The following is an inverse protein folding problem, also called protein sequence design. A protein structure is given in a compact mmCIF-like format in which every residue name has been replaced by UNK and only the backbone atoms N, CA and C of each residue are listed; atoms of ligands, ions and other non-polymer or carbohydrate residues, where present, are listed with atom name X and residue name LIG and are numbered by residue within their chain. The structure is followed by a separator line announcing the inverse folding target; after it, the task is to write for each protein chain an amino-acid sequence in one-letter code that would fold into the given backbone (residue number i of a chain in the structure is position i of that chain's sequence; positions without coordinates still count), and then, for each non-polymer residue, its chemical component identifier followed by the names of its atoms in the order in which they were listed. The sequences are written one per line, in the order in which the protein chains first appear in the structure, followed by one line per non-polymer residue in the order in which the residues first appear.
data_IF_613622407875
#
_entry.id   IF_613622407875
#
_cell.length_a   1.000
_cell.length_b   1.000
_cell.length_c   1.000
_cell.angle_alpha   90.00
_cell.angle_beta   90.00
_cell.angle_gamma   90.00
#
_symmetry.space_group_name_H-M   'P 1'
#
loop_
_entity.id
_entity.type
_entity.pdbx_description
1 polymer ?
#
# COMPACT_ATOMS: atom_id res chain seq x y z
N UNK A 1 11.36 -30.68 -5.28
CA UNK A 1 10.56 -29.48 -4.53
C UNK A 1 10.97 -29.35 -3.37
N UNK A 2 11.54 -28.09 -3.44
CA UNK A 2 12.20 -27.81 -2.43
C UNK A 2 11.52 -28.02 -0.96
N UNK A 3 12.10 -28.45 0.06
CA UNK A 3 10.95 -27.93 1.16
C UNK A 3 12.36 -27.51 2.02
N UNK A 4 11.28 -25.92 1.71
CA UNK A 4 11.32 -24.82 2.65
C UNK A 4 10.94 -24.81 4.13
N UNK A 5 12.00 -24.83 5.34
CA UNK A 5 11.41 -24.66 6.72
C UNK A 5 10.66 -23.46 6.88
N UNK A 6 9.65 -23.85 7.68
CA UNK A 6 8.63 -22.82 8.33
C UNK A 6 9.03 -21.21 8.59
N UNK A 7 10.21 -21.04 8.73
CA UNK A 7 10.81 -19.79 8.89
C UNK A 7 11.63 -19.38 8.14
N UNK A 8 11.44 -20.01 6.61
CA UNK A 8 11.53 -19.30 5.32
C UNK A 8 10.82 -19.35 4.71
N UNK A 9 9.63 -19.17 5.20
CA UNK A 9 8.21 -18.11 4.22
C UNK A 9 8.24 -16.86 4.97
N UNK A 10 8.10 -16.30 4.06
CA UNK A 10 7.18 -14.85 4.24
C UNK A 10 6.28 -14.72 3.65
N UNK A 11 4.93 -14.25 4.30
CA UNK A 11 3.69 -13.81 3.86
C UNK A 11 3.50 -12.90 3.80
N UNK A 12 3.63 -12.09 1.86
CA UNK A 12 3.42 -10.67 1.82
C UNK A 12 2.24 -10.29 0.77
N UNK A 13 1.63 -9.13 1.59
CA UNK A 13 0.45 -8.26 1.13
C UNK A 13 0.41 -7.27 -0.26
N UNK A 14 0.07 -7.10 -0.85
CA UNK A 14 0.34 -5.76 -2.14
C UNK A 14 -0.96 -5.69 -1.64
N UNK A 15 -1.22 -4.48 -1.18
CA UNK A 15 -2.53 -3.44 -1.16
C UNK A 15 -2.80 -2.55 -2.59
N UNK A 16 -3.58 -2.80 -3.66
CA UNK A 16 -3.91 -2.51 -4.41
C UNK A 16 -5.26 -1.70 -4.13
N UNK A 17 -5.17 -0.16 -3.81
CA UNK A 17 -6.62 0.33 -3.31
C UNK A 17 -6.24 1.98 -3.87
N UNK A 18 -7.19 2.40 -4.40
CA UNK A 18 -7.36 3.90 -4.79
C UNK A 18 -7.78 4.83 -2.83
N UNK A 19 -6.51 5.97 -3.45
CA UNK A 19 -6.83 7.04 -2.27
C UNK A 19 -8.53 7.73 -2.04
N UNK A 20 -8.52 8.60 -1.20
CA UNK A 20 -9.30 8.95 -1.53
C UNK A 20 -8.66 10.60 -1.84
N UNK A 21 -8.97 11.12 -3.02
CA UNK A 21 -8.26 12.13 -3.59
C UNK A 21 -8.19 13.47 -2.92
N UNK A 22 -6.49 13.73 -2.75
CA UNK A 22 -6.59 14.68 -2.11
C UNK A 22 -6.72 15.07 -0.47
N UNK A 23 -7.34 13.56 0.23
CA UNK A 23 -8.16 13.96 1.25
C UNK A 23 -7.61 12.94 2.32
N UNK A 24 -6.41 13.47 2.57
CA UNK A 24 -4.88 12.59 3.96
C UNK A 24 -6.03 11.64 4.90
N UNK A 25 -7.06 12.82 5.93
CA UNK A 25 -7.50 11.88 6.75
C UNK A 25 -7.90 10.32 5.94
N UNK A 26 -9.27 10.82 5.20
CA UNK A 26 -10.10 9.67 4.66
C UNK A 26 -8.72 8.26 3.92
N UNK A 27 -7.65 8.71 3.48
CA UNK A 27 -7.21 8.23 2.83
C UNK A 27 -6.12 7.59 4.29
N UNK A 28 -5.98 8.20 5.10
CA UNK A 28 -5.50 7.59 6.09
C UNK A 28 -5.97 6.25 7.09
N UNK A 29 -7.18 6.92 7.11
CA UNK A 29 -8.41 6.01 7.52
C UNK A 29 -8.55 4.28 6.93
N UNK A 30 -8.66 4.26 5.68
CA UNK A 30 -8.23 2.81 4.57
C UNK A 30 -6.97 2.63 4.78
N UNK A 31 -6.01 2.91 4.96
CA UNK A 31 -4.78 3.03 4.97
C UNK A 31 -4.71 2.25 6.66
N UNK A 32 -5.06 2.10 7.49
CA UNK A 32 -5.41 1.49 8.92
C UNK A 32 -6.12 0.11 8.73
N UNK A 33 -7.11 0.18 7.90
CA UNK A 33 -8.28 -0.65 7.89
C UNK A 33 -7.48 -1.86 6.76
N UNK A 34 -6.79 -2.10 5.67
CA UNK A 34 -5.96 -2.98 4.80
C UNK A 34 -4.68 -3.15 5.87
N UNK A 35 -4.02 -2.78 6.47
CA UNK A 35 -3.38 -3.13 8.00
C UNK A 35 -3.93 -3.88 8.42
N UNK A 36 -4.87 -3.67 9.22
CA UNK A 36 -5.73 -4.43 9.99
C UNK A 36 -6.24 -5.89 9.49
N UNK A 37 -6.43 -5.40 8.17
CA UNK A 37 -7.21 -6.76 7.60
C UNK A 37 -5.88 -7.52 6.89
N UNK A 38 -4.65 -7.30 6.68
CA UNK A 38 -3.88 -7.80 6.44
C UNK A 38 -2.80 -8.57 7.47
N UNK A 39 -3.09 -7.84 8.74
CA UNK A 39 -2.80 -8.66 10.00
C UNK A 39 -3.79 -9.90 10.64
N UNK A 40 -4.79 -9.90 9.88
CA UNK A 40 -5.90 -11.05 10.03
C UNK A 40 -5.79 -12.11 9.50
N UNK A 41 -4.46 -12.11 8.12
CA UNK A 41 -4.08 -12.61 7.09
C UNK A 41 -2.96 -13.58 7.31
N UNK A 42 -2.03 -13.24 8.71
CA UNK A 42 -1.00 -13.49 9.09
C UNK A 42 -0.35 -12.81 7.96
N UNK A 43 -0.22 -11.43 7.64
CA UNK A 43 0.91 -10.90 6.33
C UNK A 43 1.95 -10.07 7.61
N UNK A 44 3.13 -10.62 6.87
CA UNK A 44 4.24 -9.68 7.88
C UNK A 44 4.54 -8.84 6.92
N UNK A 45 4.74 -8.62 5.44
CA UNK A 45 5.37 -7.43 5.20
C UNK A 45 3.72 -6.87 3.98
N UNK A 46 3.10 -5.57 4.03
CA UNK A 46 2.13 -4.90 3.70
C UNK A 46 2.66 -3.88 2.77
N UNK A 47 2.54 -3.80 1.56
CA UNK A 47 2.85 -2.89 0.60
C UNK A 47 1.97 -2.05 -0.05
N UNK A 48 2.00 -0.61 -0.29
CA UNK A 48 0.87 0.16 -1.28
C UNK A 48 1.80 0.63 -2.07
N UNK A 49 0.97 1.24 -3.06
CA UNK A 49 1.50 2.02 -4.40
C UNK A 49 2.05 3.35 -4.00
N UNK A 50 3.03 3.99 -4.97
CA UNK A 50 3.78 4.93 -4.20
C UNK A 50 3.00 6.07 -4.21
N UNK A 51 3.23 7.32 -3.63
CA UNK A 51 2.65 8.47 -2.94
C UNK A 51 0.71 8.47 -2.65
N UNK A 52 0.64 7.10 -2.49
CA UNK A 52 -0.83 6.94 -2.05
C UNK A 52 -1.08 7.98 -1.40
N UNK A 53 -0.86 8.15 -0.30
CA UNK A 53 -1.02 9.06 0.52
C UNK A 53 -0.53 10.65 0.64
N UNK A 54 -1.65 11.33 0.00
CA UNK A 54 -3.14 11.18 -0.26
C UNK A 54 -3.57 11.08 -1.51
N UNK A 55 -2.73 10.83 -2.62
CA UNK A 55 -3.26 10.42 -3.59
C UNK A 55 -1.75 10.94 -4.58
N UNK A 56 -1.35 9.99 -5.77
CA UNK A 56 -0.43 10.43 -6.80
C UNK A 56 -0.77 11.60 -7.22
N UNK A 57 0.48 12.66 -7.65
CA UNK A 57 -0.10 13.96 -7.92
C UNK A 57 0.41 13.70 -9.26
N UNK A 58 -0.84 13.37 -10.40
CA UNK A 58 -0.43 12.59 -11.86
C UNK A 58 -0.41 14.06 -12.60
N UNK A 59 -0.93 15.26 -12.26
CA UNK A 59 -0.75 16.75 -12.94
C UNK A 59 0.65 17.06 -13.27
N UNK A 60 1.80 16.75 -12.41
CA UNK A 60 3.14 17.16 -12.28
C UNK A 60 3.81 16.99 -13.86
N UNK A 61 3.30 15.61 -14.77
CA UNK A 61 3.65 15.45 -15.59
C UNK A 61 3.14 16.32 -16.64
N UNK A 62 1.94 16.98 -16.39
CA UNK A 62 1.11 17.20 -17.46
C UNK A 62 0.92 19.00 -17.37
N UNK A 63 1.66 19.29 -16.16
CA UNK A 63 2.05 20.87 -16.18
C UNK A 63 3.62 21.42 -16.11
N UNK A 64 4.06 20.24 -16.39
CA UNK A 64 6.11 20.85 -16.19
C UNK A 64 6.11 20.98 -14.85
N UNK A 65 5.61 20.79 -13.96
CA UNK A 65 5.58 20.78 -12.19
C UNK A 65 6.81 20.68 -11.61
N UNK A 66 7.86 19.58 -12.26
CA UNK A 66 8.89 18.70 -11.51
C UNK A 66 9.77 19.39 -12.12
N UNK A 67 10.25 20.16 -13.42
CA UNK A 67 11.10 20.99 -13.73
C UNK A 67 11.59 21.75 -12.68
#
# INVERSE_FOLDING_TARGET
MNNLHPNERLTIGISQMAPVWLDKEKTLAKIVAEIQQAGTQDCELLVFGEALLPGYPFWLELTDGAR
#
